data_IF_571424902773
#
_entry.id   IF_571424902773
#
_cell.length_a   1.000
_cell.length_b   1.000
_cell.length_c   1.000
_cell.angle_alpha   90.00
_cell.angle_beta   90.00
_cell.angle_gamma   90.00
#
_symmetry.space_group_name_H-M   'P 1'
#
loop_
_entity.id
_entity.type
_entity.pdbx_description
1 polymer ?
#
# COMPACT_ATOMS: atom_id res chain seq x y z
N UNK A 1 -50.48 -38.77 -8.22
CA UNK A 1 -49.88 -38.25 -7.36
C UNK A 1 -48.35 -37.53 -8.10
N UNK A 2 -48.32 -36.74 -8.69
CA UNK A 2 -47.26 -36.08 -9.48
C UNK A 2 -46.43 -35.10 -9.06
N UNK A 3 -44.87 -35.24 -8.82
CA UNK A 3 -44.22 -34.28 -8.31
C UNK A 3 -43.86 -32.80 -8.64
N UNK A 4 -44.21 -31.81 -8.38
CA UNK A 4 -43.72 -30.48 -8.60
C UNK A 4 -42.25 -29.68 -9.26
N UNK A 5 -42.07 -29.59 -10.07
CA UNK A 5 -41.16 -28.41 -10.59
C UNK A 5 -40.30 -28.10 -9.57
N UNK A 6 -39.29 -27.50 -8.50
CA UNK A 6 -38.78 -26.06 -8.22
C UNK A 6 -38.54 -25.46 -9.40
N UNK A 7 -39.09 -24.02 -9.13
CA UNK A 7 -38.78 -22.83 -9.46
C UNK A 7 -37.64 -22.52 -9.59
N UNK A 8 -36.11 -22.07 -10.67
CA UNK A 8 -35.32 -21.18 -10.49
C UNK A 8 -35.30 -20.00 -10.46
N UNK A 9 -35.43 -19.31 -9.69
CA UNK A 9 -35.30 -17.49 -10.09
C UNK A 9 -33.58 -17.56 -10.26
N UNK A 10 -33.69 -17.46 -11.38
CA UNK A 10 -32.78 -16.32 -12.18
C UNK A 10 -32.37 -15.06 -11.79
N UNK A 11 -31.76 -14.40 -10.76
CA UNK A 11 -31.20 -13.17 -10.67
C UNK A 11 -30.57 -12.69 -11.55
N UNK A 12 -30.47 -11.95 -12.91
CA UNK A 12 -29.66 -11.35 -13.98
C UNK A 12 -28.94 -10.08 -12.59
N UNK A 13 -27.43 -10.43 -12.77
CA UNK A 13 -27.03 -9.23 -12.20
C UNK A 13 -27.11 -8.21 -13.48
N UNK A 14 -27.69 -6.90 -13.21
CA UNK A 14 -27.77 -5.55 -13.79
C UNK A 14 -26.02 -4.75 -13.51
N UNK A 15 -24.88 -4.65 -14.21
CA UNK A 15 -24.11 -3.96 -13.63
C UNK A 15 -24.53 -2.72 -14.35
N UNK A 16 -24.69 -2.02 -13.67
CA UNK A 16 -25.11 -0.50 -14.21
C UNK A 16 -23.52 -0.06 -13.45
N UNK A 17 -22.90 0.50 -14.16
CA UNK A 17 -21.84 1.52 -14.63
C UNK A 17 -22.20 2.91 -14.28
N UNK A 18 -21.95 2.84 -13.00
CA UNK A 18 -22.19 4.40 -12.27
C UNK A 18 -21.27 5.16 -12.66
N UNK A 19 -20.90 5.86 -13.70
CA UNK A 19 -19.72 6.75 -13.19
C UNK A 19 -19.94 8.19 -12.30
N UNK A 20 -19.95 7.71 -10.99
CA UNK A 20 -20.02 8.70 -9.81
C UNK A 20 -18.16 9.21 -9.79
N UNK A 21 -18.35 11.07 -10.89
CA UNK A 21 -17.72 11.39 -10.78
C UNK A 21 -17.44 12.48 -9.42
N UNK A 22 -16.43 12.18 -8.38
CA UNK A 22 -16.55 12.87 -7.00
C UNK A 22 -15.82 13.93 -7.70
N UNK A 23 -16.65 14.84 -7.54
CA UNK A 23 -16.22 15.91 -7.97
C UNK A 23 -16.08 16.64 -6.32
N UNK A 24 -14.37 16.76 -5.83
CA UNK A 24 -13.91 17.77 -4.98
C UNK A 24 -14.36 18.82 -4.72
N UNK A 25 -15.45 19.07 -4.48
CA UNK A 25 -15.87 20.03 -3.91
C UNK A 25 -15.21 20.51 -2.64
N UNK A 26 -13.82 21.79 -2.68
CA UNK A 26 -13.15 21.68 -1.62
C UNK A 26 -14.46 23.16 -0.88
N UNK A 27 -15.29 21.87 0.26
CA UNK A 27 -15.96 23.43 1.19
C UNK A 27 -14.73 23.73 2.03
N UNK A 28 -14.31 25.02 1.38
CA UNK A 28 -13.44 25.66 2.25
C UNK A 28 -14.59 26.48 3.21
N UNK A 29 -14.36 26.09 4.45
CA UNK A 29 -15.49 26.49 5.40
C UNK A 29 -14.87 27.59 5.78
N UNK A 30 -15.28 28.46 5.23
CA UNK A 30 -14.94 29.88 5.80
C UNK A 30 -15.99 30.08 7.26
N UNK A 31 -16.29 29.41 7.89
CA UNK A 31 -16.80 29.79 9.47
C UNK A 31 -16.59 30.49 10.50
N UNK A 32 -16.93 31.02 10.24
CA UNK A 32 -16.49 31.91 11.54
C UNK A 32 -17.04 31.35 13.02
N UNK A 33 -16.07 30.92 14.02
CA UNK A 33 -16.11 30.40 15.02
C UNK A 33 -14.72 30.00 15.96
N UNK A 34 -14.42 31.34 16.43
CA UNK A 34 -13.56 31.62 17.55
C UNK A 34 -13.56 30.45 18.31
N UNK A 35 -13.15 29.48 18.13
CA UNK A 35 -12.44 28.19 19.42
C UNK A 35 -11.13 28.51 19.34
N UNK A 36 -10.22 28.71 20.24
CA UNK A 36 -8.84 29.08 21.01
C UNK A 36 -7.71 28.85 19.85
N UNK A 37 -7.55 29.64 19.10
CA UNK A 37 -6.23 28.72 18.41
C UNK A 37 -4.92 29.02 19.54
N UNK A 38 -5.09 27.46 20.06
CA UNK A 38 -3.81 26.82 20.17
C UNK A 38 -3.19 26.77 19.40
N UNK A 39 -3.01 27.11 17.92
CA UNK A 39 -2.09 26.91 16.75
C UNK A 39 -0.46 28.04 17.60
N UNK A 40 -0.22 27.99 18.92
CA UNK A 40 1.13 27.81 19.32
C UNK A 40 1.91 27.40 18.03
N UNK A 41 1.86 28.81 17.08
CA UNK A 41 3.11 28.91 16.15
C UNK A 41 4.61 28.78 16.63
N UNK A 42 4.92 27.42 17.08
CA UNK A 42 6.32 27.20 16.42
C UNK A 42 6.03 27.24 15.13
N UNK A 43 6.50 28.03 15.15
CA UNK A 43 7.21 28.05 13.42
C UNK A 43 9.01 27.25 13.64
N UNK A 44 8.47 26.17 13.66
CA UNK A 44 9.95 25.61 13.95
C UNK A 44 10.44 25.84 12.53
N UNK A 45 11.46 26.42 12.85
CA UNK A 45 12.65 26.22 11.71
C UNK A 45 12.81 25.09 11.07
N UNK A 46 11.70 25.05 10.24
CA UNK A 46 12.33 23.81 9.32
C UNK A 46 13.83 24.12 8.92
N UNK A 47 14.61 24.11 9.84
CA UNK A 47 16.45 23.66 9.13
C UNK A 47 16.35 23.15 7.33
N UNK A 48 16.57 23.67 6.28
CA UNK A 48 16.32 23.32 5.27
C UNK A 48 17.02 21.65 5.26
N UNK A 49 16.25 21.12 4.95
CA UNK A 49 16.95 19.16 4.89
C UNK A 49 18.09 19.45 4.24
N UNK A 50 18.66 18.99 4.44
CA UNK A 50 19.51 17.92 3.15
C UNK A 50 19.04 17.40 1.84
N UNK A 51 19.28 16.96 1.01
CA UNK A 51 18.58 16.49 0.12
C UNK A 51 18.62 15.35 0.37
N UNK A 52 17.49 14.39 0.22
CA UNK A 52 17.25 13.04 0.49
C UNK A 52 18.39 11.96 -0.52
N UNK A 53 19.13 11.27 0.84
CA UNK A 53 20.25 10.16 0.73
C UNK A 53 19.42 9.39 -0.47
N UNK A 54 19.96 8.65 -1.04
CA UNK A 54 20.05 7.11 -1.90
C UNK A 54 18.94 5.75 -0.85
N UNK A 55 19.28 6.17 0.14
CA UNK A 55 18.78 5.10 1.19
C UNK A 55 17.12 5.74 1.15
N UNK A 56 16.83 7.19 1.60
CA UNK A 56 15.52 7.86 1.61
C UNK A 56 15.04 7.68 0.46
N UNK A 57 15.53 7.66 -0.43
CA UNK A 57 14.77 7.88 -1.70
C UNK A 57 14.33 5.84 -2.08
N UNK A 58 15.37 4.82 -1.70
CA UNK A 58 14.98 3.58 -1.94
C UNK A 58 14.04 3.28 -0.59
N UNK A 59 14.13 4.08 0.61
CA UNK A 59 12.65 3.82 1.60
C UNK A 59 11.78 4.16 1.29
N UNK A 60 11.94 5.53 0.74
CA UNK A 60 10.23 6.32 -0.36
C UNK A 60 9.39 5.32 -1.14
N UNK A 61 10.51 4.71 -2.41
CA UNK A 61 9.44 3.62 -3.33
C UNK A 61 9.53 2.45 -2.16
N UNK A 62 9.89 1.54 -1.43
CA UNK A 62 9.19 0.86 -0.79
C UNK A 62 8.14 1.26 -0.15
N UNK A 63 7.64 2.38 0.34
CA UNK A 63 6.33 2.73 0.60
C UNK A 63 5.40 2.81 -0.04
N UNK A 64 6.00 3.03 -1.03
CA UNK A 64 4.51 3.01 -2.42
C UNK A 64 4.75 1.36 -3.39
N UNK A 65 5.12 0.58 -2.61
CA UNK A 65 5.33 -0.78 -3.01
C UNK A 65 6.03 -0.89 -4.01
N UNK A 66 7.33 -0.03 -4.72
CA UNK A 66 8.27 -0.46 -5.63
C UNK A 66 9.51 -0.95 -4.83
N UNK A 67 9.65 -1.79 -4.81
CA UNK A 67 11.18 -2.57 -4.76
C UNK A 67 11.61 -3.44 -5.76
N UNK A 68 13.15 -3.97 -5.74
CA UNK A 68 13.72 -4.40 -6.75
C UNK A 68 12.81 -6.05 -6.67
N UNK A 69 12.24 -6.52 -5.87
CA UNK A 69 11.93 -7.69 -5.62
C UNK A 69 10.08 -7.60 -6.31
N UNK A 70 9.15 -6.44 -6.42
CA UNK A 70 8.22 -6.12 -6.91
C UNK A 70 8.57 -6.17 -8.67
N UNK A 71 9.46 -5.26 -8.88
CA UNK A 71 10.01 -4.88 -10.47
C UNK A 71 10.64 -5.96 -11.29
N UNK A 72 11.49 -6.94 -10.28
CA UNK A 72 11.71 -8.35 -10.96
C UNK A 72 10.70 -9.13 -10.81
N UNK A 73 9.70 -9.41 -10.08
CA UNK A 73 8.44 -10.20 -9.92
C UNK A 73 7.64 -9.60 -11.15
N UNK A 74 7.26 -8.30 -11.17
CA UNK A 74 6.16 -7.77 -12.68
C UNK A 74 7.35 -8.49 -13.97
N UNK A 75 8.25 -8.68 -14.05
CA UNK A 75 9.08 -8.54 -15.23
C UNK A 75 10.05 -7.91 -15.66
N UNK A 76 10.05 -6.92 -15.12
CA UNK A 76 10.66 -5.16 -15.61
C UNK A 76 12.38 -5.92 -15.41
N UNK A 77 12.85 -4.82 -16.82
CA UNK A 77 14.42 -5.34 -17.13
C UNK A 77 15.19 -4.50 -16.40
N UNK A 78 16.39 -4.62 -16.63
CA UNK A 78 17.39 -3.63 -15.79
C UNK A 78 17.38 -2.00 -16.37
N UNK A 79 17.01 -2.03 -17.45
CA UNK A 79 17.15 -0.34 -17.63
C UNK A 79 15.66 0.22 -17.48
N UNK A 80 14.53 -0.75 -17.22
CA UNK A 80 13.64 0.07 -16.78
C UNK A 80 13.78 0.36 -14.94
N UNK A 81 14.30 -0.69 -14.33
CA UNK A 81 14.57 -0.46 -13.16
C UNK A 81 15.75 0.92 -12.66
N UNK A 82 16.39 0.79 -13.56
CA UNK A 82 17.35 2.36 -13.78
C UNK A 82 16.78 3.46 -13.88
N UNK A 83 15.33 3.62 -14.85
CA UNK A 83 14.77 4.43 -15.24
C UNK A 83 13.60 4.97 -13.97
N UNK A 84 13.45 3.77 -13.22
CA UNK A 84 12.29 4.14 -12.20
C UNK A 84 12.89 4.68 -10.52
N UNK A 85 14.57 4.34 -10.88
CA UNK A 85 15.01 4.71 -9.53
C UNK A 85 15.43 5.99 -9.75
N UNK A 86 15.73 6.82 -11.60
CA UNK A 86 15.75 7.91 -11.74
C UNK A 86 14.78 9.22 -11.66
N UNK A 87 14.07 8.46 -12.13
CA UNK A 87 12.25 9.20 -12.08
C UNK A 87 11.81 9.57 -10.64
N UNK A 88 12.44 8.63 -9.88
CA UNK A 88 11.87 8.66 -8.44
C UNK A 88 12.95 9.48 -7.66
N UNK A 89 14.09 9.41 -8.01
CA UNK A 89 15.35 10.42 -7.94
C UNK A 89 14.86 11.90 -7.71
N UNK A 90 14.43 12.33 -9.42
CA UNK A 90 14.61 13.52 -9.73
C UNK A 90 13.11 13.66 -9.32
N UNK A 91 12.10 12.97 -9.15
CA UNK A 91 11.14 13.84 -8.02
C UNK A 91 10.96 14.01 -6.74
N UNK A 92 11.88 13.53 -5.71
CA UNK A 92 11.75 13.20 -4.71
C UNK A 92 13.20 14.38 -4.72
N UNK A 93 13.22 15.77 -5.25
CA UNK A 93 14.21 16.70 -5.24
C UNK A 93 13.46 17.28 -3.45
N UNK A 94 14.05 18.46 -3.26
CA UNK A 94 14.19 18.88 -2.29
C UNK A 94 13.01 19.54 -1.03
N UNK A 95 12.06 20.00 -2.51
CA UNK A 95 10.87 20.92 -2.36
C UNK A 95 9.68 19.45 -2.01
N UNK A 96 9.97 18.15 -2.88
CA UNK A 96 8.71 16.95 -2.89
C UNK A 96 9.23 16.26 -1.20
N UNK A 97 10.84 16.49 -1.52
CA UNK A 97 10.84 15.34 0.04
C UNK A 97 10.42 16.35 1.15
N UNK A 98 10.75 17.92 1.17
CA UNK A 98 10.11 18.11 2.62
C UNK A 98 8.92 18.18 2.54
N UNK A 99 8.12 18.19 1.40
CA UNK A 99 6.91 18.26 1.39
C UNK A 99 6.29 16.41 1.86
N UNK A 100 6.82 15.71 1.41
CA UNK A 100 7.07 14.38 2.26
C UNK A 100 7.13 14.32 3.79
N UNK A 101 8.20 14.57 4.68
CA UNK A 101 8.77 14.96 5.48
C UNK A 101 7.31 15.63 6.60
N UNK A 102 7.55 16.88 5.96
CA UNK A 102 5.89 17.39 6.97
C UNK A 102 4.63 16.94 6.60
N UNK A 103 4.36 16.31 5.69
CA UNK A 103 3.41 15.63 5.78
C UNK A 103 3.04 14.00 6.89
N UNK A 104 4.30 13.71 6.75
CA UNK A 104 4.43 12.24 7.68
C UNK A 104 4.77 12.66 9.18
N UNK A 105 5.24 13.87 9.49
CA UNK A 105 5.22 14.97 11.09
C UNK A 105 3.61 15.51 10.98
N UNK A 106 3.20 15.78 10.32
CA UNK A 106 1.66 15.99 10.89
C UNK A 106 0.48 14.79 11.01
N UNK A 107 0.85 13.38 10.37
CA UNK A 107 0.48 12.31 10.78
C UNK A 107 0.78 11.21 11.84
N UNK A 108 2.24 11.53 11.72
CA UNK A 108 2.51 11.64 13.17
C UNK A 108 1.80 12.28 14.53
N UNK A 109 1.73 13.41 14.80
CA UNK A 109 1.46 14.36 15.44
C UNK A 109 0.25 14.17 15.38
N UNK A 110 -0.65 14.10 14.63
CA UNK A 110 -1.91 13.90 14.69
C UNK A 110 -2.65 12.64 15.47
N UNK A 111 -2.00 11.73 15.03
CA UNK A 111 -1.89 10.27 15.75
C UNK A 111 -1.70 10.27 17.19
N UNK A 112 -0.80 10.88 17.93
CA UNK A 112 -0.31 11.23 19.10
C UNK A 112 -1.86 11.86 19.75
N UNK A 113 -2.33 13.02 19.29
CA UNK A 113 -3.37 13.57 19.79
C UNK A 113 -4.39 12.78 19.74
N UNK A 114 -5.04 11.80 18.70
CA UNK A 114 -6.35 11.13 18.72
C UNK A 114 -5.97 10.11 19.92
N UNK A 115 -4.91 9.33 20.25
CA UNK A 115 -4.39 8.60 21.14
C UNK A 115 -4.69 8.87 22.39
N UNK A 116 -3.95 10.64 22.79
CA UNK A 116 -4.01 11.29 24.38
C UNK A 116 -5.43 11.22 24.28
N UNK A 117 -6.61 11.77 23.29
CA UNK A 117 -7.80 12.33 23.97
C UNK A 117 -8.58 10.68 23.91
N UNK A 118 -7.95 9.92 23.27
CA UNK A 118 -8.45 8.87 23.32
C UNK A 118 -9.06 7.73 24.50
N UNK A 119 -7.84 7.84 25.19
CA UNK A 119 -6.98 7.43 26.25
C UNK A 119 -7.66 8.24 27.26
N UNK A 120 -8.35 9.23 27.68
CA UNK A 120 -9.25 10.25 28.35
C UNK A 120 -10.23 10.10 28.36
N UNK A 121 -11.13 9.37 27.24
CA UNK A 121 -12.71 9.17 26.69
C UNK A 121 -12.53 8.02 27.41
N UNK A 122 -11.76 6.81 26.76
CA UNK A 122 -11.76 5.08 27.81
C UNK A 122 -11.88 5.00 29.03
N UNK A 123 -11.12 5.97 29.47
CA UNK A 123 -10.75 6.53 31.07
C UNK A 123 -12.04 6.80 32.14
N UNK A 124 -13.32 7.30 31.39
CA UNK A 124 -14.35 7.89 31.58
C UNK A 124 -13.67 9.42 32.16
N UNK A 125 -12.67 9.96 32.10
CA UNK A 125 -12.15 11.69 32.47
C UNK A 125 -12.58 12.67 31.66
N UNK A 126 -13.36 12.25 30.41
CA UNK A 126 -13.40 12.73 29.07
C UNK A 126 -14.51 14.23 29.45
N UNK A 127 -14.60 15.48 29.28
CA UNK A 127 -15.24 16.22 29.78
C UNK A 127 -16.09 16.40 28.15
N UNK A 128 -17.27 17.03 27.90
CA UNK A 128 -17.46 18.01 26.69
C UNK A 128 -16.69 18.19 25.50
N UNK A 129 -15.65 18.89 25.77
CA UNK A 129 -14.66 19.86 24.74
C UNK A 129 -13.92 18.94 24.68
N UNK A 130 -13.41 17.69 25.76
CA UNK A 130 -12.72 16.23 25.09
C UNK A 130 -12.74 15.65 24.20
N UNK A 131 -14.18 15.46 24.17
CA UNK A 131 -15.55 14.72 23.25
C UNK A 131 -15.30 15.38 22.01
N UNK A 132 -15.38 16.75 21.92
CA UNK A 132 -15.57 18.04 20.73
C UNK A 132 -14.02 17.57 20.37
N UNK A 133 -12.63 17.45 20.94
CA UNK A 133 -11.32 17.54 20.49
C UNK A 133 -11.22 16.18 19.56
N UNK A 134 -11.78 15.55 20.33
CA UNK A 134 -11.30 13.34 20.28
C UNK A 134 -11.98 13.58 18.77
N UNK A 135 -13.55 14.35 18.09
CA UNK A 135 -13.94 14.03 16.73
C UNK A 135 -13.21 14.77 15.87
N UNK A 136 -12.61 16.10 16.20
CA UNK A 136 -11.78 17.04 15.61
C UNK A 136 -10.49 16.60 15.06
N UNK A 137 -9.72 15.65 16.18
CA UNK A 137 -8.47 15.37 15.90
C UNK A 137 -8.11 14.23 15.08
N UNK A 138 -9.48 13.04 14.88
CA UNK A 138 -9.59 12.18 14.13
C UNK A 138 -9.62 13.00 12.52
N UNK A 139 -10.50 13.80 12.56
CA UNK A 139 -10.79 14.42 11.29
C UNK A 139 -9.45 15.18 10.76
N UNK A 140 -8.48 15.06 11.58
CA UNK A 140 -7.07 16.03 11.50
C UNK A 140 -6.47 15.25 10.98
N UNK A 141 -6.04 13.65 11.94
CA UNK A 141 -5.17 12.56 11.11
C UNK A 141 -6.47 11.78 9.92
N UNK A 142 -7.40 12.10 9.74
CA UNK A 142 -7.65 11.61 8.11
C UNK A 142 -7.01 12.36 7.29
N UNK A 143 -7.27 13.96 7.43
CA UNK A 143 -6.12 14.66 6.10
C UNK A 143 -5.19 14.56 6.10
N UNK A 144 -4.49 14.88 7.10
CA UNK A 144 -3.06 14.40 7.14
C UNK A 144 -2.79 13.34 6.10
N UNK A 145 -3.62 11.79 6.85
CA UNK A 145 -3.13 10.90 6.05
C UNK A 145 -3.28 10.99 4.68
N UNK A 146 -4.68 11.35 4.44
CA UNK A 146 -4.77 12.04 2.57
C UNK A 146 -3.88 12.64 1.97
N UNK A 147 -3.40 13.85 2.78
CA UNK A 147 -2.00 14.49 2.21
C UNK A 147 -0.69 13.90 2.04
N UNK A 148 -0.76 13.06 3.02
CA UNK A 148 0.78 11.93 2.28
C UNK A 148 0.79 10.90 2.15
N UNK A 149 -0.67 10.36 2.00
CA UNK A 149 -0.93 9.61 0.74
C UNK A 149 -0.92 10.06 -0.78
N UNK A 150 -1.31 10.92 -1.29
CA UNK A 150 -1.34 11.65 -2.35
C UNK A 150 0.01 12.04 -3.06
N UNK A 151 1.04 12.58 -1.66
CA UNK A 151 2.09 12.72 -1.92
C UNK A 151 3.14 11.42 -2.83
N UNK A 152 2.77 10.70 -1.97
CA UNK A 152 3.69 8.73 -2.31
C UNK A 152 2.46 8.39 -3.19
N UNK A 153 1.43 9.01 -3.76
CA UNK A 153 1.05 8.72 -4.91
C UNK A 153 1.52 9.30 -6.63
N UNK A 154 1.56 10.23 -6.03
CA UNK A 154 3.00 10.86 -7.03
C UNK A 154 4.15 10.45 -7.01
N UNK A 155 4.68 10.21 -6.15
CA UNK A 155 6.29 9.34 -6.10
C UNK A 155 5.79 8.37 -7.01
N UNK A 156 4.87 7.28 -6.71
CA UNK A 156 4.52 6.42 -7.35
C UNK A 156 3.98 6.51 -8.94
N UNK A 157 3.70 7.14 -9.69
CA UNK A 157 2.96 7.86 -10.57
C UNK A 157 4.31 8.05 -11.54
N UNK A 158 4.88 8.77 -10.71
CA UNK A 158 6.37 9.37 -11.57
C UNK A 158 7.10 8.40 -11.97
N UNK A 159 7.34 7.62 -10.79
CA UNK A 159 8.32 6.01 -10.65
C UNK A 159 8.10 5.01 -11.86
N UNK A 160 6.85 4.79 -12.21
CA UNK A 160 6.07 4.04 -12.74
C UNK A 160 5.87 4.70 -14.50
N UNK A 161 6.00 5.57 -14.71
CA UNK A 161 5.78 6.64 -15.62
C UNK A 161 6.26 5.80 -17.33
N UNK A 162 7.19 5.57 -17.43
CA UNK A 162 8.04 4.89 -18.33
C UNK A 162 7.74 3.40 -18.14
N UNK A 163 6.90 2.96 -17.72
CA UNK A 163 7.11 1.49 -17.38
C UNK A 163 6.15 0.67 -18.81
N UNK A 164 5.67 -0.44 -19.21
CA UNK A 164 4.94 -1.13 -19.74
C UNK A 164 3.56 -1.28 -19.04
N UNK A 165 2.34 -0.87 -19.39
CA UNK A 165 1.06 -0.94 -18.97
C UNK A 165 0.80 -2.22 -18.31
N UNK A 166 1.51 -3.41 -18.91
CA UNK A 166 1.40 -4.74 -18.15
C UNK A 166 2.32 -4.87 -16.76
N UNK A 167 3.20 -3.87 -16.62
CA UNK A 167 4.00 -4.01 -15.49
C UNK A 167 3.27 -3.12 -15.01
N UNK A 168 2.88 -2.36 -14.86
CA UNK A 168 2.35 -1.50 -14.19
C UNK A 168 0.98 -2.16 -13.55
N UNK A 169 0.35 -2.83 -14.40
CA UNK A 169 -1.05 -3.14 -13.64
C UNK A 169 -0.60 -4.27 -12.81
N UNK A 170 0.35 -5.28 -12.81
CA UNK A 170 1.03 -6.29 -12.10
C UNK A 170 1.87 -5.58 -10.75
N UNK A 171 2.43 -4.45 -10.61
CA UNK A 171 2.93 -3.77 -9.82
C UNK A 171 1.79 -3.43 -8.70
N UNK A 172 0.72 -2.81 -9.48
CA UNK A 172 -0.59 -2.16 -8.75
C UNK A 172 -1.26 -3.60 -8.28
N UNK A 173 -1.28 -4.68 -8.85
CA UNK A 173 -2.36 -6.01 -8.37
C UNK A 173 -1.05 -6.46 -7.00
N UNK A 174 0.57 -6.75 -6.99
CA UNK A 174 0.72 -6.84 -6.03
C UNK A 174 1.01 -5.83 -4.94
N UNK A 175 0.80 -4.26 -5.24
CA UNK A 175 0.58 -3.50 -4.13
C UNK A 175 -0.77 -3.48 -3.27
N UNK A 176 -1.87 -4.00 -4.11
CA UNK A 176 -2.69 -4.36 -3.37
C UNK A 176 -3.19 -5.22 -2.35
N UNK A 177 -2.20 -6.19 -2.81
CA UNK A 177 -2.12 -7.41 -2.38
C UNK A 177 -0.68 -7.38 -1.22
N UNK A 178 -0.46 -6.22 -0.95
CA UNK A 178 0.68 -6.49 -0.18
C UNK A 178 0.81 -6.60 1.39
N UNK A 179 -0.44 -6.47 1.97
CA UNK A 179 -0.85 -7.02 3.07
C UNK A 179 -0.98 -8.44 3.32
N UNK A 180 -1.06 -9.19 2.54
CA UNK A 180 -1.03 -10.43 2.85
C UNK A 180 0.11 -11.35 2.87
N UNK A 181 0.27 -12.29 4.16
CA UNK A 181 1.16 -12.43 4.64
C UNK A 181 1.44 -14.00 3.71
N UNK A 182 1.75 -13.99 2.62
CA UNK A 182 2.04 -14.99 1.36
C UNK A 182 3.28 -14.53 0.32
N UNK A 183 4.39 -15.62 -0.10
CA UNK A 183 5.34 -14.58 -0.51
C UNK A 183 4.95 -14.01 -2.09
N UNK A 184 5.66 -13.38 -1.88
CA UNK A 184 5.72 -12.47 -3.40
C UNK A 184 4.55 -12.67 -4.52
N UNK A 185 5.30 -13.93 -5.01
CA UNK A 185 4.77 -14.74 -6.56
C UNK A 185 3.53 -15.00 -6.72
N UNK A 186 2.61 -14.72 -5.34
CA UNK A 186 1.59 -15.24 -4.92
C UNK A 186 0.56 -13.75 -5.20
N UNK A 187 1.16 -13.09 -5.21
CA UNK A 187 0.35 -11.72 -4.80
C UNK A 187 0.05 -11.19 -5.98
N UNK A 188 0.63 -11.56 -7.28
CA UNK A 188 0.38 -10.91 -8.70
C UNK A 188 -1.24 -11.29 -9.31
N UNK A 189 -1.98 -11.90 -8.50
CA UNK A 189 -2.84 -12.73 -8.82
C UNK A 189 -3.99 -12.04 -7.66
N UNK A 190 -5.24 -11.68 -8.35
CA UNK A 190 -6.25 -10.93 -7.23
C UNK A 190 -7.33 -12.48 -6.93
N UNK A 191 -7.24 -12.42 -6.09
CA UNK A 191 -8.21 -13.48 -5.13
C UNK A 191 -8.91 -12.67 -3.63
N UNK A 192 -10.04 -13.86 -3.40
CA UNK A 192 -10.87 -13.41 -2.31
C UNK A 192 -10.49 -13.56 -1.07
N UNK A 193 -10.59 -12.74 -0.06
CA UNK A 193 -10.43 -12.85 1.07
C UNK A 193 -10.32 -14.71 1.80
N UNK A 194 -11.45 -15.51 1.37
CA UNK A 194 -11.48 -16.52 1.36
C UNK A 194 -10.28 -17.66 0.61
N UNK A 195 -9.87 -17.15 -0.46
CA UNK A 195 -8.78 -18.30 -1.28
C UNK A 195 -7.25 -17.52 -0.44
N UNK A 196 -7.10 -16.56 0.16
CA UNK A 196 -5.67 -15.74 0.53
C UNK A 196 -5.91 -16.85 1.68
N UNK A 197 -7.12 -17.07 2.51
CA UNK A 197 -6.73 -17.67 3.92
C UNK A 197 -6.47 -19.45 3.71
N UNK A 198 -6.99 -19.76 2.75
CA UNK A 198 -7.11 -20.96 2.35
C UNK A 198 -5.35 -21.21 2.12
N UNK A 199 -5.18 -20.41 1.19
CA UNK A 199 -3.40 -20.30 0.53
C UNK A 199 -2.64 -20.30 1.51
N UNK A 200 -2.80 -19.03 2.62
CA UNK A 200 -2.04 -18.95 3.98
C UNK A 200 -1.83 -19.99 4.96
N UNK A 201 -3.62 -21.13 4.95
CA UNK A 201 -3.53 -22.26 5.53
C UNK A 201 -2.82 -23.37 5.37
N UNK A 202 -2.74 -23.60 3.63
CA UNK A 202 -2.25 -24.19 3.33
C UNK A 202 -0.49 -24.31 3.34
N UNK A 203 0.10 -23.33 2.94
CA UNK A 203 1.17 -22.94 3.17
C UNK A 203 1.82 -23.16 4.47
N UNK A 204 1.20 -23.05 5.70
CA UNK A 204 1.66 -23.28 6.77
C UNK A 204 1.03 -24.62 6.96
N UNK A 205 0.48 -25.26 6.83
CA UNK A 205 0.42 -26.76 7.13
C UNK A 205 1.33 -27.35 6.49
N UNK A 206 1.68 -26.86 5.25
CA UNK A 206 3.30 -27.57 4.66
C UNK A 206 4.24 -27.22 5.13
N UNK A 207 4.98 -26.37 5.75
CA UNK A 207 5.46 -25.77 6.58
C UNK A 207 5.38 -26.68 8.19
N UNK A 208 5.06 -26.98 8.88
CA UNK A 208 4.23 -27.31 10.18
C UNK A 208 5.17 -29.07 9.86
N UNK A 209 4.19 -29.67 8.97
CA UNK A 209 4.31 -30.98 8.86
C UNK A 209 6.03 -31.48 8.40
N UNK A 210 6.77 -30.33 7.58
CA UNK A 210 8.15 -31.00 7.01
C UNK A 210 9.07 -30.33 8.54
N UNK A 211 8.62 -29.41 9.44
CA UNK A 211 9.43 -28.88 10.70
C UNK A 211 8.93 -30.27 11.78
N UNK A 212 7.93 -30.95 11.43
CA UNK A 212 7.22 -31.85 12.50
C UNK A 212 8.06 -33.29 12.04
N UNK A 213 8.30 -33.31 11.02
CA UNK A 213 8.43 -34.51 9.81
C UNK A 213 7.40 -35.49 9.83
N UNK A 214 5.69 -34.98 9.69
CA UNK A 214 4.94 -35.54 9.84
C UNK A 214 4.45 -35.08 7.84
N UNK A 215 3.53 -36.28 7.23
CA UNK A 215 3.27 -35.79 6.17
C UNK A 215 1.87 -34.41 5.68
N UNK A 216 2.85 -33.64 5.04
CA UNK A 216 1.29 -32.37 5.01
C UNK A 216 0.37 -32.93 4.61
N UNK A 217 -1.25 -32.00 4.95
CA UNK A 217 -2.34 -32.63 4.40
C UNK A 217 -3.03 -32.53 2.65
N UNK A 218 -3.28 -33.53 2.23
CA UNK A 218 -3.16 -33.94 0.93
C UNK A 218 -3.81 -32.86 0.00
N UNK A 219 -4.81 -31.57 1.04
CA UNK A 219 -5.89 -30.87 0.49
C UNK A 219 -4.90 -29.93 0.23
N UNK A 220 -4.42 -29.36 1.02
CA UNK A 220 -3.20 -28.50 0.93
C UNK A 220 -2.48 -28.31 -0.02
N UNK A 221 -1.61 -29.29 -0.28
CA UNK A 221 -0.12 -29.93 -0.92
C UNK A 221 -0.96 -29.50 -2.30
N UNK A 222 -2.19 -29.87 -2.56
CA UNK A 222 -3.35 -29.89 -4.09
C UNK A 222 -3.35 -28.35 -4.13
N UNK A 223 -3.76 -27.78 -3.33
CA UNK A 223 -4.14 -26.03 -3.08
C UNK A 223 -2.89 -25.71 -3.80
N UNK A 224 -1.77 -25.49 -2.82
CA UNK A 224 -0.47 -24.73 -3.48
C UNK A 224 -0.25 -25.16 -4.52
N UNK A 225 -0.19 -26.92 -5.07
CA UNK A 225 0.27 -27.19 -6.33
C UNK A 225 -0.40 -26.29 -7.55
N UNK A 226 -1.71 -26.39 -7.44
CA UNK A 226 -2.75 -25.14 -8.32
C UNK A 226 -2.18 -24.17 -8.49
N UNK A 227 -2.02 -23.15 -7.32
CA UNK A 227 -1.42 -22.13 -7.30
C UNK A 227 -0.13 -21.41 -7.69
N UNK A 228 0.57 -22.42 -7.61
CA UNK A 228 2.28 -22.70 -8.75
C UNK A 228 1.81 -23.31 -9.86
N UNK A 229 0.78 -23.75 -10.43
CA UNK A 229 0.45 -23.76 -11.98
C UNK A 229 -0.24 -22.98 -12.51
N UNK A 230 -0.82 -21.47 -11.97
CA UNK A 230 -1.66 -20.28 -12.19
C UNK A 230 -0.13 -19.68 -13.32
N UNK A 231 -0.73 -19.49 -14.13
CA UNK A 231 0.66 -19.31 -15.50
C UNK A 231 0.96 -17.56 -14.87
N UNK A 232 0.48 -16.44 -14.49
CA UNK A 232 1.09 -15.29 -13.60
C UNK A 232 2.12 -15.92 -12.54
N UNK A 233 2.01 -17.00 -11.30
CA UNK A 233 2.50 -17.11 -10.72
C UNK A 233 3.45 -17.45 -11.13
N UNK A 234 3.87 -18.56 -11.65
CA UNK A 234 4.61 -19.24 -12.42
C UNK A 234 6.00 -18.14 -13.39
N UNK A 235 5.33 -16.78 -13.48
CA UNK A 235 6.14 -16.49 -14.60
C UNK A 235 6.43 -15.00 -13.47
N UNK A 236 6.18 -14.88 -12.50
CA UNK A 236 6.49 -13.87 -11.43
C UNK A 236 7.79 -14.72 -10.54
N UNK A 237 7.73 -16.31 -10.48
CA UNK A 237 8.50 -17.04 -9.58
C UNK A 237 9.70 -17.15 -10.41
N UNK A 238 10.08 -17.27 -11.80
CA UNK A 238 10.34 -17.18 -12.69
C UNK A 238 11.70 -16.31 -12.56
N UNK A 239 10.71 -14.78 -13.50
CA UNK A 239 11.40 -13.63 -13.41
C UNK A 239 12.32 -13.42 -11.88
N UNK A 240 11.84 -13.52 -10.48
CA UNK A 240 12.48 -13.22 -9.02
C UNK A 240 13.63 -14.12 -9.51
N UNK A 241 13.30 -15.75 -9.51
CA UNK A 241 14.73 -16.22 -10.39
C UNK A 241 15.96 -15.79 -11.01
N UNK A 242 15.55 -15.19 -12.00
CA UNK A 242 16.53 -14.86 -13.56
C UNK A 242 16.83 -13.34 -12.82
N UNK A 243 16.13 -12.40 -12.65
CA UNK A 243 16.32 -11.01 -12.85
C UNK A 243 16.34 -10.14 -11.40
N UNK A 244 16.29 -11.22 -10.60
CA UNK A 244 16.19 -9.92 -9.32
C UNK A 244 17.99 -8.95 -8.92
N UNK A 245 18.89 -9.99 -8.86
CA UNK A 245 19.93 -9.69 -8.56
C UNK A 245 20.15 -8.81 -10.15
N UNK A 246 20.28 -8.32 -11.16
CA UNK A 246 20.50 -7.55 -12.54
C UNK A 246 19.38 -6.50 -11.64
N UNK A 247 18.04 -6.46 -11.45
CA UNK A 247 17.35 -5.58 -11.43
C UNK A 247 18.29 -4.39 -10.07
N UNK A 248 17.83 -5.28 -9.02
CA UNK A 248 18.67 -5.20 -7.21
C UNK A 248 19.64 -3.72 -8.16
N UNK A 249 20.85 -4.66 -8.38
CA UNK A 249 21.95 -3.52 -8.97
C UNK A 249 21.87 -2.49 -10.27
N UNK A 250 20.58 -2.66 -11.01
CA UNK A 250 20.18 -1.23 -11.77
C UNK A 250 19.61 -0.17 -10.78
N UNK A 251 18.53 -0.76 -9.83
CA UNK A 251 18.23 0.27 -9.24
C UNK A 251 18.52 0.71 -8.00
N UNK A 252 19.71 0.06 -7.53
CA UNK A 252 20.92 0.81 -6.53
C UNK A 252 22.08 1.60 -7.36
N UNK A 253 22.39 1.16 -8.57
CA UNK A 253 23.30 2.47 -9.31
C UNK A 253 22.58 3.09 -9.58
N UNK A 254 21.35 3.38 -9.90
CA UNK A 254 20.63 4.55 -10.48
C UNK A 254 20.26 5.61 -8.94
N UNK A 255 19.98 5.02 -8.10
CA UNK A 255 19.99 5.73 -6.89
C UNK A 255 21.59 6.42 -6.47
N UNK A 256 22.74 5.48 -7.10
CA UNK A 256 23.93 6.49 -6.57
C UNK A 256 24.68 5.74 -5.27
N UNK A 257 23.99 4.33 -5.15
CA UNK A 257 24.71 3.70 -3.65
C UNK A 257 26.35 3.26 -4.36
N UNK A 258 27.10 3.36 -3.82
CA UNK A 258 28.56 2.95 -3.83
C UNK A 258 29.06 1.80 -3.26
#
# INVERSE_FOLDING_TARGET
MSPRPPHRLQLGTATTIGAAVLAFAAITVAGLGSFGAFSGLTAASHAMLAAPTPYEVEASLARVGITATTLAAAGCSNADATNVGADAAAHLNITNWNALNDADTEVRDAAADVDRLGKLVRAGQADQEDLTAYSAAKSTLATATSTRDGILDRLYNTAVADLEAGEIALIETMRDNSDRPVPLQYTVTDRTDAQWTSLRNALANIKTSGMCGEDPDGHCTTLVTNCNAETPVVTAASNLDSNLAGVTSALHASLGHK
#
